data_IF_200639023244
#
_entry.id   IF_200639023244
#
_cell.length_a   1.000
_cell.length_b   1.000
_cell.length_c   1.000
_cell.angle_alpha   90.00
_cell.angle_beta   90.00
_cell.angle_gamma   90.00
#
_symmetry.space_group_name_H-M   'P 1'
#
loop_
_entity.id
_entity.type
_entity.pdbx_description
1 polymer ?
2 polymer ?
#
loop_
_entity_poly.entity_id
_entity_poly.type
_entity_poly.pdbx_seq_one_letter_code
_entity_poly.pdbx_strand_id
2 'polyribonucleotide' 'GCGCGCGCGC' ?
#
# COMPACT_ATOMS: atom_id res chain seq x y z
N UNK A 1 -10.89 9.97 -14.83
CA UNK A 1 -9.59 10.12 -15.57
C UNK A 1 -8.55 9.27 -14.84
N UNK A 2 -7.50 8.86 -15.54
CA UNK A 2 -6.34 8.28 -14.88
C UNK A 2 -5.74 9.24 -13.85
N UNK A 3 -5.64 10.51 -14.25
CA UNK A 3 -4.82 11.54 -13.58
C UNK A 3 -5.31 12.09 -12.23
N UNK A 4 -6.51 11.74 -11.81
CA UNK A 4 -7.08 12.26 -10.56
C UNK A 4 -6.26 11.91 -9.33
N UNK A 5 -5.66 10.73 -9.32
CA UNK A 5 -4.78 10.32 -8.24
C UNK A 5 -3.57 11.24 -8.15
N UNK A 6 -3.03 11.55 -9.34
CA UNK A 6 -1.89 12.43 -9.52
C UNK A 6 -2.31 13.84 -9.11
N UNK A 7 -3.54 14.20 -9.45
CA UNK A 7 -4.06 15.49 -9.06
C UNK A 7 -4.18 15.58 -7.54
N UNK A 8 -4.83 14.62 -6.93
CA UNK A 8 -5.00 14.63 -5.49
C UNK A 8 -3.66 14.60 -4.82
N UNK A 9 -2.69 13.98 -5.48
CA UNK A 9 -1.39 13.84 -4.87
C UNK A 9 -0.72 15.20 -4.83
N UNK A 10 -0.77 15.90 -5.97
CA UNK A 10 -0.20 17.23 -6.04
C UNK A 10 -0.93 18.14 -5.07
N UNK A 11 -2.26 18.12 -5.11
CA UNK A 11 -3.07 18.97 -4.26
C UNK A 11 -2.57 18.93 -2.81
N UNK A 12 -2.29 17.75 -2.31
CA UNK A 12 -1.80 17.59 -0.95
C UNK A 12 -0.35 18.04 -0.80
N UNK A 13 0.42 17.94 -1.88
CA UNK A 13 1.82 18.32 -1.87
C UNK A 13 1.98 19.80 -1.57
N UNK A 14 0.97 20.57 -1.96
CA UNK A 14 0.93 22.00 -1.67
C UNK A 14 0.74 22.24 -0.19
N UNK A 15 -0.39 21.81 0.39
CA UNK A 15 -0.51 21.85 1.86
C UNK A 15 0.42 20.82 2.53
N UNK A 16 1.43 20.40 1.77
CA UNK A 16 2.59 19.67 2.30
C UNK A 16 2.23 18.41 3.05
N UNK A 17 1.48 17.54 2.39
CA UNK A 17 1.12 16.21 2.91
C UNK A 17 0.90 15.19 1.80
N UNK A 18 0.74 13.93 2.21
CA UNK A 18 0.42 12.84 1.28
C UNK A 18 -0.98 12.30 1.61
N UNK A 19 -1.75 11.88 0.57
CA UNK A 19 -2.99 11.13 0.80
C UNK A 19 -2.63 9.79 1.42
N UNK A 20 -3.60 9.05 1.90
CA UNK A 20 -3.30 7.71 2.38
C UNK A 20 -4.38 6.74 1.98
N UNK A 21 -4.01 5.88 1.04
CA UNK A 21 -4.88 4.84 0.50
C UNK A 21 -4.76 3.60 1.34
N UNK A 22 -5.88 2.89 1.50
CA UNK A 22 -5.86 1.59 2.17
C UNK A 22 -6.79 0.65 1.41
N UNK A 23 -6.21 -0.37 0.81
CA UNK A 23 -6.93 -1.29 -0.05
C UNK A 23 -7.13 -2.63 0.64
N UNK A 24 -8.35 -3.14 0.61
CA UNK A 24 -8.56 -4.52 1.04
C UNK A 24 -9.32 -5.37 0.03
N UNK A 25 -8.89 -6.61 -0.11
CA UNK A 25 -9.49 -7.53 -1.08
C UNK A 25 -10.88 -7.99 -0.64
N UNK A 26 -11.74 -8.18 -1.61
CA UNK A 26 -13.13 -8.42 -1.33
C UNK A 26 -13.78 -9.24 -2.45
N UNK A 27 -14.86 -9.94 -2.13
CA UNK A 27 -15.64 -10.63 -3.15
C UNK A 27 -15.03 -11.90 -3.72
N UNK A 28 -15.39 -12.17 -4.98
CA UNK A 28 -15.24 -13.47 -5.60
C UNK A 28 -13.83 -13.85 -5.99
N UNK A 29 -13.20 -14.65 -5.14
CA UNK A 29 -11.89 -15.23 -5.40
C UNK A 29 -11.58 -15.37 -6.89
N UNK A 30 -12.56 -15.86 -7.66
CA UNK A 30 -12.40 -16.15 -9.09
C UNK A 30 -12.77 -15.01 -10.06
N UNK A 31 -13.59 -14.06 -9.60
CA UNK A 31 -13.77 -12.78 -10.32
C UNK A 31 -13.77 -11.61 -9.33
N UNK A 32 -12.57 -11.25 -8.87
CA UNK A 32 -12.46 -10.54 -7.60
C UNK A 32 -12.57 -9.01 -7.59
N UNK A 33 -12.89 -8.50 -6.38
CA UNK A 33 -13.08 -7.07 -6.13
C UNK A 33 -12.14 -6.56 -5.02
N UNK A 34 -11.84 -5.26 -5.09
CA UNK A 34 -11.05 -4.57 -4.08
C UNK A 34 -11.77 -3.32 -3.60
N UNK A 35 -11.52 -2.99 -2.33
CA UNK A 35 -12.15 -1.89 -1.62
C UNK A 35 -11.09 -0.88 -1.22
N UNK A 36 -11.29 0.39 -1.54
CA UNK A 36 -10.28 1.41 -1.23
C UNK A 36 -10.82 2.56 -0.40
N UNK A 37 -9.99 3.07 0.49
CA UNK A 37 -10.34 4.26 1.25
C UNK A 37 -9.13 5.18 1.18
N UNK A 38 -9.38 6.46 0.94
CA UNK A 38 -8.32 7.48 0.98
C UNK A 38 -8.65 8.43 2.06
N UNK A 39 -7.62 8.91 2.75
CA UNK A 39 -7.81 10.02 3.67
C UNK A 39 -6.75 11.06 3.44
N UNK A 40 -7.01 12.25 3.94
CA UNK A 40 -5.99 13.30 3.97
C UNK A 40 -6.11 13.91 5.35
N UNK A 41 -4.97 14.27 5.96
CA UNK A 41 -4.95 14.90 7.29
C UNK A 41 -5.75 16.19 7.29
N UNK A 42 -6.58 16.36 8.31
CA UNK A 42 -7.34 17.58 8.48
C UNK A 42 -8.62 17.62 7.66
N UNK A 43 -9.04 16.45 7.15
CA UNK A 43 -10.29 16.39 6.40
C UNK A 43 -11.18 15.27 6.87
N UNK A 44 -12.40 15.66 7.21
CA UNK A 44 -13.34 14.78 7.86
C UNK A 44 -14.18 14.00 6.84
N UNK A 45 -13.55 13.08 6.11
CA UNK A 45 -14.20 12.34 5.03
C UNK A 45 -13.28 11.27 4.48
N UNK A 46 -13.87 10.11 4.15
CA UNK A 46 -13.17 8.96 3.55
C UNK A 46 -13.65 8.66 2.13
N UNK A 47 -12.79 8.83 1.15
CA UNK A 47 -13.17 8.57 -0.23
C UNK A 47 -13.21 7.08 -0.45
N UNK A 48 -14.33 6.58 -0.96
CA UNK A 48 -14.52 5.12 -1.13
C UNK A 48 -14.57 4.64 -2.57
N UNK A 49 -13.89 3.55 -2.85
CA UNK A 49 -13.84 3.03 -4.20
C UNK A 49 -13.78 1.51 -4.30
N UNK A 50 -14.51 0.97 -5.26
CA UNK A 50 -14.51 -0.46 -5.55
C UNK A 50 -14.01 -0.70 -6.95
N UNK A 51 -13.37 -1.84 -7.19
CA UNK A 51 -13.18 -2.27 -8.57
C UNK A 51 -12.72 -3.69 -8.72
N UNK A 52 -12.32 -4.04 -9.94
CA UNK A 52 -11.80 -5.35 -10.25
C UNK A 52 -10.35 -5.40 -9.84
N UNK A 53 -9.60 -4.38 -10.25
CA UNK A 53 -8.20 -4.29 -9.90
C UNK A 53 -8.00 -3.21 -8.85
N UNK A 54 -6.78 -3.07 -8.36
CA UNK A 54 -6.46 -2.14 -7.28
C UNK A 54 -6.34 -0.70 -7.76
N UNK A 55 -5.66 -0.49 -8.88
CA UNK A 55 -5.50 0.84 -9.42
C UNK A 55 -6.85 1.54 -9.47
N UNK A 56 -7.82 0.85 -10.07
CA UNK A 56 -9.12 1.42 -10.26
C UNK A 56 -9.87 1.59 -8.94
N UNK A 57 -9.65 0.69 -7.98
CA UNK A 57 -10.22 0.91 -6.66
C UNK A 57 -9.67 2.25 -6.11
N UNK A 58 -8.40 2.52 -6.39
CA UNK A 58 -7.79 3.75 -5.97
C UNK A 58 -8.32 4.95 -6.71
N UNK A 59 -8.29 4.92 -8.05
CA UNK A 59 -8.86 6.00 -8.84
C UNK A 59 -10.24 6.38 -8.33
N UNK A 60 -11.07 5.39 -8.06
CA UNK A 60 -12.43 5.63 -7.65
C UNK A 60 -12.50 6.35 -6.31
N UNK A 61 -11.69 5.91 -5.36
CA UNK A 61 -11.59 6.57 -4.05
C UNK A 61 -11.12 8.02 -4.17
N UNK A 62 -10.12 8.25 -5.03
CA UNK A 62 -9.60 9.59 -5.26
C UNK A 62 -10.69 10.47 -5.85
N UNK A 63 -11.37 9.98 -6.89
CA UNK A 63 -12.47 10.73 -7.51
C UNK A 63 -13.46 11.14 -6.45
N UNK A 64 -13.89 10.14 -5.68
CA UNK A 64 -14.75 10.38 -4.55
C UNK A 64 -14.22 11.53 -3.70
N UNK A 65 -12.99 11.40 -3.23
CA UNK A 65 -12.40 12.46 -2.41
C UNK A 65 -12.39 13.84 -3.07
N UNK A 66 -11.77 13.96 -4.24
CA UNK A 66 -11.78 15.25 -4.95
C UNK A 66 -13.19 15.82 -5.04
N UNK A 67 -14.12 15.03 -5.56
CA UNK A 67 -15.50 15.46 -5.67
C UNK A 67 -15.96 16.11 -4.37
N UNK A 68 -15.56 15.54 -3.25
CA UNK A 68 -15.89 16.12 -1.96
C UNK A 68 -15.19 17.46 -1.68
N UNK A 69 -13.89 17.54 -1.91
CA UNK A 69 -13.20 18.82 -1.86
C UNK A 69 -14.00 19.89 -2.60
N UNK A 70 -14.48 19.56 -3.80
CA UNK A 70 -15.29 20.50 -4.57
C UNK A 70 -16.58 20.80 -3.85
N UNK A 71 -17.21 19.80 -3.25
CA UNK A 71 -18.52 20.04 -2.66
C UNK A 71 -18.37 21.00 -1.50
N UNK A 72 -17.32 20.79 -0.73
CA UNK A 72 -17.05 21.60 0.44
C UNK A 72 -16.35 22.94 0.06
N UNK A 73 -16.33 23.26 -1.24
CA UNK A 73 -15.70 24.47 -1.79
C UNK A 73 -14.22 24.71 -1.42
N UNK A 74 -13.43 23.62 -1.34
CA UNK A 74 -11.98 23.74 -1.16
C UNK A 74 -11.23 23.70 -2.49
N UNK A 75 -11.86 23.16 -3.53
CA UNK A 75 -11.40 23.35 -4.91
C UNK A 75 -12.60 23.76 -5.77
N UNK A 76 -12.33 24.42 -6.89
CA UNK A 76 -13.34 24.64 -7.92
C UNK A 76 -13.31 23.46 -8.88
N UNK A 77 -14.46 23.10 -9.43
CA UNK A 77 -14.53 22.04 -10.44
C UNK A 77 -13.59 22.38 -11.59
N UNK A 78 -13.64 23.66 -11.96
CA UNK A 78 -12.90 24.22 -13.07
C UNK A 78 -11.37 24.01 -12.95
N UNK A 79 -10.91 23.59 -11.76
CA UNK A 79 -9.47 23.43 -11.46
C UNK A 79 -9.04 21.97 -11.45
N UNK A 80 -9.98 21.09 -11.75
CA UNK A 80 -9.73 19.67 -11.75
C UNK A 80 -9.82 19.18 -13.21
N UNK A 81 -8.66 19.02 -13.88
CA UNK A 81 -8.60 18.62 -15.30
C UNK A 81 -9.55 17.46 -15.63
N UNK A 82 -9.58 16.46 -14.76
CA UNK A 82 -10.46 15.29 -14.89
C UNK A 82 -11.94 15.65 -15.03
N UNK A 83 -12.43 16.56 -14.18
CA UNK A 83 -13.82 17.03 -14.24
C UNK A 83 -13.97 17.99 -15.43
N UNK A 84 -13.48 17.53 -16.58
CA UNK A 84 -13.36 18.33 -17.80
C UNK A 84 -14.55 19.20 -18.14
N UNK A 85 -14.49 20.45 -17.71
CA UNK A 85 -15.53 21.45 -18.03
C UNK A 85 -15.58 21.85 -19.51
N UNK A 86 -14.46 22.38 -20.03
CA UNK A 86 -14.29 22.77 -21.44
C UNK A 86 -15.45 23.60 -21.98
N UNK B 1 19.81 -10.66 -3.26
CA UNK B 1 18.59 -11.44 -2.85
C UNK B 1 17.30 -10.62 -2.94
N UNK B 2 17.04 -10.02 -4.10
CA UNK B 2 15.77 -9.32 -4.31
C UNK B 2 14.60 -10.27 -4.13
N UNK B 3 14.87 -11.55 -4.40
CA UNK B 3 13.86 -12.59 -4.49
C UNK B 3 13.01 -12.84 -3.25
N UNK B 4 13.54 -12.57 -2.07
CA UNK B 4 12.89 -12.94 -0.80
C UNK B 4 11.41 -12.53 -0.71
N UNK B 5 11.07 -11.34 -1.22
CA UNK B 5 9.66 -10.93 -1.27
C UNK B 5 8.86 -11.91 -2.13
N UNK B 6 9.41 -12.24 -3.28
CA UNK B 6 8.78 -13.17 -4.18
C UNK B 6 8.64 -14.53 -3.51
N UNK B 7 9.73 -15.01 -2.94
CA UNK B 7 9.70 -16.27 -2.25
C UNK B 7 8.65 -16.23 -1.17
N UNK B 8 8.69 -15.19 -0.34
CA UNK B 8 7.74 -15.09 0.74
C UNK B 8 6.31 -15.10 0.20
N UNK B 9 6.08 -14.44 -0.92
CA UNK B 9 4.73 -14.36 -1.45
C UNK B 9 4.33 -15.75 -1.90
N UNK B 10 5.29 -16.46 -2.48
CA UNK B 10 4.97 -17.76 -3.09
C UNK B 10 4.63 -18.77 -1.98
N UNK B 11 5.49 -18.79 -0.96
CA UNK B 11 5.35 -19.68 0.19
C UNK B 11 4.00 -19.52 0.89
N UNK B 12 3.49 -18.30 0.92
CA UNK B 12 2.21 -18.03 1.57
C UNK B 12 1.06 -18.43 0.67
N UNK B 13 1.29 -18.32 -0.63
CA UNK B 13 0.30 -18.66 -1.64
C UNK B 13 0.03 -20.14 -1.58
N UNK B 14 1.10 -20.92 -1.52
CA UNK B 14 0.96 -22.35 -1.46
C UNK B 14 0.24 -22.80 -0.19
N UNK B 15 0.19 -21.95 0.82
CA UNK B 15 -0.56 -22.23 2.03
C UNK B 15 -1.81 -21.35 2.08
N UNK B 16 -2.22 -20.89 0.90
CA UNK B 16 -3.47 -20.15 0.73
C UNK B 16 -3.61 -18.82 1.52
N UNK B 17 -2.50 -18.08 1.65
CA UNK B 17 -2.45 -16.76 2.34
C UNK B 17 -1.56 -15.72 1.62
N UNK B 18 -1.76 -14.45 1.96
CA UNK B 18 -0.91 -13.36 1.48
C UNK B 18 -0.17 -12.74 2.67
N UNK B 19 1.07 -12.27 2.46
CA UNK B 19 1.70 -11.52 3.54
C UNK B 19 1.14 -10.12 3.53
N UNK B 20 1.09 -9.47 4.68
CA UNK B 20 0.70 -8.08 4.68
C UNK B 20 1.82 -7.19 5.18
N UNK B 21 2.18 -6.22 4.35
CA UNK B 21 3.19 -5.25 4.66
C UNK B 21 2.54 -3.92 5.01
N UNK B 22 2.85 -3.35 6.15
CA UNK B 22 2.50 -1.96 6.38
C UNK B 22 3.78 -1.12 6.42
N UNK B 23 3.86 -0.13 5.54
CA UNK B 23 5.02 0.77 5.45
C UNK B 23 4.67 2.12 6.09
N UNK B 24 5.64 2.73 6.76
CA UNK B 24 5.41 3.95 7.50
C UNK B 24 6.60 4.90 7.30
N UNK B 25 6.32 6.14 6.92
CA UNK B 25 7.37 7.14 6.71
C UNK B 25 7.84 7.80 8.01
N UNK B 26 9.15 7.82 8.19
CA UNK B 26 9.79 8.26 9.44
C UNK B 26 11.06 9.08 9.16
N UNK B 27 11.41 9.95 10.09
CA UNK B 27 12.45 10.94 9.86
C UNK B 27 11.85 12.05 9.04
N UNK B 28 12.62 13.12 8.87
CA UNK B 28 12.14 14.30 8.15
C UNK B 28 12.85 14.49 6.82
N UNK B 29 12.24 15.29 5.96
CA UNK B 29 12.92 15.93 4.82
C UNK B 29 13.84 14.99 4.04
N UNK B 30 15.12 15.37 3.94
CA UNK B 30 16.11 14.64 3.15
C UNK B 30 16.54 13.33 3.82
N UNK B 31 16.75 13.37 5.13
CA UNK B 31 17.04 12.18 5.95
C UNK B 31 15.80 11.27 6.10
N UNK B 32 15.17 10.97 4.96
CA UNK B 32 13.93 10.20 4.91
C UNK B 32 14.15 8.69 4.94
N UNK B 33 13.57 8.05 5.96
CA UNK B 33 13.62 6.60 6.12
C UNK B 33 12.21 5.97 6.18
N UNK B 34 12.10 4.75 5.67
CA UNK B 34 10.82 4.05 5.68
C UNK B 34 10.92 2.88 6.62
N UNK B 35 9.83 2.63 7.35
CA UNK B 35 9.81 1.53 8.31
C UNK B 35 8.72 0.51 7.95
N UNK B 36 9.15 -0.72 7.69
CA UNK B 36 8.24 -1.75 7.22
C UNK B 36 7.92 -2.81 8.25
N UNK B 37 6.73 -3.38 8.14
CA UNK B 37 6.34 -4.51 8.97
C UNK B 37 5.66 -5.58 8.10
N UNK B 38 6.13 -6.82 8.15
CA UNK B 38 5.40 -7.93 7.54
C UNK B 38 4.80 -8.79 8.60
N UNK B 39 3.55 -9.18 8.40
CA UNK B 39 2.92 -10.22 9.20
C UNK B 39 2.29 -11.26 8.29
N UNK B 40 2.16 -12.49 8.77
CA UNK B 40 1.42 -13.51 8.05
C UNK B 40 0.40 -14.18 8.99
N UNK B 41 -0.83 -14.37 8.51
CA UNK B 41 -1.88 -15.07 9.24
C UNK B 41 -1.33 -16.36 9.88
N UNK B 42 -1.56 -16.56 11.17
CA UNK B 42 -1.20 -17.82 11.83
C UNK B 42 0.23 -17.94 12.33
N UNK B 43 0.97 -16.84 12.19
CA UNK B 43 2.35 -16.80 12.58
C UNK B 43 2.52 -15.62 13.48
N UNK B 44 2.92 -15.95 14.70
CA UNK B 44 3.03 -15.00 15.76
C UNK B 44 4.44 -14.41 15.77
N UNK B 45 4.62 -13.43 14.89
CA UNK B 45 5.84 -12.66 14.70
C UNK B 45 5.64 -11.53 13.68
N UNK B 46 6.46 -10.49 13.77
CA UNK B 46 6.37 -9.37 12.85
C UNK B 46 7.74 -9.07 12.30
N UNK B 47 7.88 -9.10 10.98
CA UNK B 47 9.17 -8.88 10.35
C UNK B 47 9.42 -7.41 10.21
N UNK B 48 10.66 -6.98 10.41
CA UNK B 48 10.97 -5.55 10.45
C UNK B 48 12.11 -5.14 9.54
N UNK B 49 11.81 -4.16 8.69
CA UNK B 49 12.77 -3.62 7.75
C UNK B 49 12.75 -2.11 7.69
N UNK B 50 13.92 -1.53 7.47
CA UNK B 50 14.09 -0.08 7.39
C UNK B 50 14.89 0.26 6.16
N UNK B 51 14.50 1.31 5.45
CA UNK B 51 15.32 1.80 4.32
C UNK B 51 14.90 3.16 3.76
N UNK B 52 15.81 3.73 2.99
CA UNK B 52 15.61 4.99 2.30
C UNK B 52 14.58 4.93 1.16
N UNK B 53 14.24 3.73 0.71
CA UNK B 53 13.15 3.60 -0.24
C UNK B 53 12.23 2.49 0.17
N UNK B 54 10.96 2.62 -0.21
CA UNK B 54 9.92 1.70 0.21
C UNK B 54 10.28 0.30 -0.21
N UNK B 55 10.56 0.12 -1.50
CA UNK B 55 10.85 -1.18 -2.09
C UNK B 55 11.91 -1.97 -1.34
N UNK B 56 12.97 -1.32 -0.88
CA UNK B 56 13.99 -2.06 -0.15
C UNK B 56 13.69 -2.24 1.33
N UNK B 57 12.76 -1.46 1.86
CA UNK B 57 12.42 -1.57 3.26
C UNK B 57 11.62 -2.85 3.51
N UNK B 58 10.91 -3.28 2.48
CA UNK B 58 10.11 -4.51 2.48
C UNK B 58 11.00 -5.73 2.38
N UNK B 59 11.97 -5.68 1.48
CA UNK B 59 12.94 -6.74 1.38
C UNK B 59 13.43 -7.07 2.77
N UNK B 60 13.78 -6.05 3.53
CA UNK B 60 14.39 -6.27 4.83
C UNK B 60 13.45 -6.98 5.80
N UNK B 61 12.18 -6.62 5.76
CA UNK B 61 11.23 -7.22 6.65
C UNK B 61 10.97 -8.67 6.20
N UNK B 62 10.82 -8.86 4.89
CA UNK B 62 10.72 -10.21 4.33
C UNK B 62 11.90 -11.10 4.73
N UNK B 63 13.13 -10.62 4.58
CA UNK B 63 14.33 -11.37 5.00
C UNK B 63 14.16 -11.77 6.46
N UNK B 64 13.72 -10.79 7.26
CA UNK B 64 13.60 -10.95 8.69
C UNK B 64 12.50 -11.94 9.00
N UNK B 65 11.37 -11.82 8.29
CA UNK B 65 10.33 -12.80 8.45
C UNK B 65 10.79 -14.20 8.04
N UNK B 66 11.26 -14.34 6.80
CA UNK B 66 11.70 -15.64 6.30
C UNK B 66 12.69 -16.25 7.26
N UNK B 67 13.61 -15.44 7.79
CA UNK B 67 14.54 -15.94 8.79
C UNK B 67 13.80 -16.47 9.99
N UNK B 68 12.73 -15.81 10.39
CA UNK B 68 12.00 -16.24 11.57
C UNK B 68 11.35 -17.59 11.31
N UNK B 69 10.98 -17.81 10.05
CA UNK B 69 10.40 -19.07 9.67
C UNK B 69 11.41 -20.20 9.80
N UNK B 70 12.69 -19.94 9.52
CA UNK B 70 13.71 -20.96 9.69
C UNK B 70 13.98 -21.18 11.17
N UNK B 71 14.09 -20.08 11.92
CA UNK B 71 14.30 -20.08 13.36
C UNK B 71 13.40 -21.10 14.07
N UNK B 72 12.11 -21.10 13.73
CA UNK B 72 11.15 -21.98 14.37
C UNK B 72 11.01 -23.30 13.61
N UNK B 73 11.77 -23.42 12.53
CA UNK B 73 11.89 -24.68 11.77
C UNK B 73 10.64 -25.06 10.94
N UNK B 74 9.86 -24.06 10.53
CA UNK B 74 8.83 -24.27 9.49
C UNK B 74 9.42 -24.45 8.11
N UNK B 75 10.70 -24.12 7.98
CA UNK B 75 11.37 -24.15 6.70
C UNK B 75 12.83 -24.48 6.95
N UNK B 76 13.42 -25.29 6.08
CA UNK B 76 14.85 -25.51 6.07
C UNK B 76 15.54 -24.34 5.38
N UNK B 77 16.68 -23.90 5.92
CA UNK B 77 17.46 -22.82 5.28
C UNK B 77 17.87 -23.25 3.88
N UNK B 78 18.05 -24.57 3.73
CA UNK B 78 18.48 -25.22 2.49
C UNK B 78 17.59 -24.82 1.33
N UNK B 79 16.32 -24.56 1.61
CA UNK B 79 15.32 -24.38 0.57
C UNK B 79 14.70 -22.99 0.49
N UNK B 80 15.50 -21.99 0.86
CA UNK B 80 15.20 -20.58 0.62
C UNK B 80 16.32 -20.08 -0.27
N UNK B 81 16.12 -20.08 -1.61
CA UNK B 81 17.22 -19.81 -2.52
C UNK B 81 18.12 -18.65 -2.04
N UNK B 82 17.47 -17.61 -1.56
CA UNK B 82 18.14 -16.39 -1.13
C UNK B 82 19.13 -16.57 0.03
N UNK B 83 18.95 -17.64 0.82
CA UNK B 83 19.90 -18.00 1.88
C UNK B 83 20.89 -19.04 1.39
N UNK B 84 20.54 -19.74 0.30
CA UNK B 84 21.41 -20.78 -0.26
C UNK B 84 22.86 -20.39 -0.50
#
# INVERSE_FOLDING_TARGET
MGDVKNFLYAWCGKRKMTPSYEIRAVGNKNRQKFMCEVQVEGYNYTGMGNSTNKKDAQSNAARDFVNYLVRINEIKSEEVPAFGVASPPPL
MGDVKNFLYAWCGKRKMTPSYEIRAVGNKNRQKFMCEVQVEGYNYTGMGNSTNKKDAQSNAARDFVNYLVRINEIKSEEVPAFGVASPPPL
#
